data_IF_411114884874
#
_entry.id   IF_411114884874
#
_cell.length_a   1.000
_cell.length_b   1.000
_cell.length_c   1.000
_cell.angle_alpha   90.00
_cell.angle_beta   90.00
_cell.angle_gamma   90.00
#
_symmetry.space_group_name_H-M   'P 1'
#
loop_
_entity.id
_entity.type
_entity.pdbx_description
1 polymer ?
#
# COMPACT_ATOMS: atom_id res chain seq x y z
N UNK A 1 -9.30 5.51 16.00
CA UNK A 1 -8.14 4.39 16.31
C UNK A 1 -8.28 4.17 17.46
N UNK A 2 -8.73 4.43 18.80
CA UNK A 2 -8.54 3.77 19.89
C UNK A 2 -10.04 3.01 19.82
N UNK A 3 -10.99 3.72 19.47
CA UNK A 3 -12.39 2.65 19.38
C UNK A 3 -12.03 0.96 18.43
N UNK A 4 -11.03 0.99 17.65
CA UNK A 4 -10.83 -0.15 16.97
C UNK A 4 -9.69 -0.98 17.83
N UNK A 5 -8.69 -0.41 18.24
CA UNK A 5 -7.90 -0.99 18.92
C UNK A 5 -8.25 -1.63 20.72
N UNK A 6 -9.47 -1.03 20.78
CA UNK A 6 -10.26 -1.78 21.71
C UNK A 6 -10.87 -2.70 21.86
N UNK A 7 -10.94 -3.15 20.05
CA UNK A 7 -12.05 -4.37 19.49
C UNK A 7 -11.49 -5.50 19.39
N UNK A 8 -10.24 -5.50 19.25
CA UNK A 8 -9.47 -6.51 18.55
C UNK A 8 -7.80 -6.90 19.11
N UNK A 9 -7.25 -7.66 19.29
CA UNK A 9 -5.97 -8.37 19.86
C UNK A 9 -4.91 -8.29 18.58
N UNK A 10 -5.43 -8.36 17.45
CA UNK A 10 -4.66 -8.51 16.12
C UNK A 10 -3.88 -6.70 15.76
N UNK A 11 -2.87 -6.69 15.54
CA UNK A 11 -2.19 -5.33 14.97
C UNK A 11 -3.33 -4.93 14.04
N UNK A 12 -3.47 -3.24 14.29
CA UNK A 12 -4.31 -2.08 13.62
C UNK A 12 -3.48 -1.87 12.94
N UNK A 13 -4.10 -1.42 11.71
CA UNK A 13 -3.49 0.01 10.79
C UNK A 13 -4.53 0.60 10.38
N UNK A 14 -4.19 2.02 10.11
CA UNK A 14 -4.78 2.89 10.17
C UNK A 14 -4.29 3.78 8.61
N UNK A 15 -4.61 4.43 8.06
CA UNK A 15 -4.68 4.78 6.45
C UNK A 15 -4.81 6.30 6.78
N UNK A 16 -3.59 7.10 6.23
CA UNK A 16 -3.55 8.87 5.79
C UNK A 16 -3.50 8.75 4.57
N UNK A 17 -4.01 10.07 3.89
CA UNK A 17 -3.47 10.49 2.94
C UNK A 17 -2.11 11.01 2.51
N UNK A 18 -0.87 10.40 1.68
CA UNK A 18 0.16 11.09 1.43
C UNK A 18 0.26 12.50 1.34
N UNK A 19 1.65 13.31 1.73
CA UNK A 19 1.50 14.32 1.61
C UNK A 19 2.03 15.25 0.23
N UNK A 20 2.74 14.69 -0.60
CA UNK A 20 2.87 14.87 -2.22
C UNK A 20 1.30 14.25 -2.85
N UNK A 21 0.70 13.44 -2.52
CA UNK A 21 -0.57 13.65 -2.77
C UNK A 21 -1.66 14.43 -2.55
N UNK A 22 -1.68 14.85 -1.39
CA UNK A 22 -3.06 15.98 -1.16
C UNK A 22 -2.32 17.59 -1.68
N UNK A 23 -0.45 17.66 -1.53
CA UNK A 23 -0.04 18.98 -2.37
C UNK A 23 -0.77 18.91 -4.10
N UNK A 24 -0.64 17.62 -4.97
CA UNK A 24 -0.82 17.82 -6.13
C UNK A 24 -2.93 18.04 -6.34
N UNK A 25 -3.24 17.77 -5.53
CA UNK A 25 -4.65 18.20 -5.97
C UNK A 25 -5.72 19.62 -5.23
N UNK A 26 -4.07 19.85 -5.04
CA UNK A 26 -4.49 21.78 -4.16
C UNK A 26 -4.46 22.48 -5.42
N UNK A 27 -4.98 23.88 -5.38
CA UNK A 27 -4.15 25.06 -5.99
C UNK A 27 -3.37 25.65 -4.95
N UNK A 28 -2.30 25.96 -5.30
CA UNK A 28 -1.05 26.57 -4.17
C UNK A 28 -1.77 28.45 -4.52
N UNK A 29 -2.13 28.99 -3.44
CA UNK A 29 -2.72 30.31 -3.98
C UNK A 29 -2.09 30.95 -2.19
N UNK A 30 -1.09 30.14 -1.57
CA UNK A 30 -0.07 30.78 -0.72
C UNK A 30 1.15 30.82 -0.59
N UNK A 31 1.65 29.54 -0.58
CA UNK A 31 3.29 29.17 -0.72
C UNK A 31 4.23 29.67 -1.99
N UNK A 32 3.64 29.85 -3.02
CA UNK A 32 4.12 29.99 -4.53
C UNK A 32 5.15 28.78 -4.96
N UNK A 33 5.01 27.86 -4.01
CA UNK A 33 6.37 26.89 -4.11
C UNK A 33 5.97 25.66 -3.82
N UNK A 34 6.14 24.77 -4.88
CA UNK A 34 5.20 23.19 -4.67
C UNK A 34 6.22 22.44 -3.65
N UNK A 35 7.34 22.71 -3.16
CA UNK A 35 8.24 22.14 -2.29
C UNK A 35 7.78 22.02 -0.98
N UNK A 36 7.28 23.81 -0.37
CA UNK A 36 7.34 24.56 0.26
C UNK A 36 5.75 23.68 1.13
N UNK A 37 4.84 23.80 -0.10
CA UNK A 37 3.13 23.39 0.14
C UNK A 37 3.46 21.86 0.82
N UNK A 38 4.53 20.80 -0.26
CA UNK A 38 4.37 19.40 -0.16
C UNK A 38 4.67 19.39 1.40
N UNK A 39 6.13 20.14 2.11
CA UNK A 39 6.31 19.86 3.11
C UNK A 39 5.37 20.15 4.52
N UNK A 40 4.60 21.41 4.32
CA UNK A 40 3.54 21.65 5.40
C UNK A 40 2.62 20.64 5.29
N UNK A 41 2.17 19.96 4.05
CA UNK A 41 1.36 18.88 4.42
C UNK A 41 1.84 17.30 5.16
N UNK A 42 3.42 17.79 4.81
CA UNK A 42 3.97 16.55 5.18
C UNK A 42 4.34 16.80 6.94
N UNK A 43 4.45 17.89 7.44
CA UNK A 43 4.31 18.34 8.98
C UNK A 43 2.92 17.95 9.30
N UNK A 44 1.49 18.52 8.65
CA UNK A 44 0.80 18.37 9.23
C UNK A 44 0.26 17.00 8.92
N UNK A 45 0.73 15.45 8.43
CA UNK A 45 0.46 14.81 8.54
C UNK A 45 1.41 13.74 9.27
N UNK A 46 2.64 14.18 9.65
CA UNK A 46 3.32 13.92 10.91
C UNK A 46 2.56 14.24 12.13
N UNK A 47 2.03 15.58 12.55
CA UNK A 47 1.42 15.42 13.49
C UNK A 47 -0.17 14.15 13.57
N UNK A 48 -1.10 13.89 12.64
CA UNK A 48 -1.88 13.13 13.09
C UNK A 48 -1.09 11.82 12.95
N UNK A 49 -0.06 11.21 12.13
CA UNK A 49 0.53 10.12 12.50
C UNK A 49 1.11 9.55 14.02
N UNK A 50 1.75 10.70 14.43
CA UNK A 50 2.21 10.64 15.66
C UNK A 50 0.65 10.42 16.82
N UNK A 51 -0.27 11.17 16.87
CA UNK A 51 -1.66 11.29 17.31
C UNK A 51 -2.31 9.90 17.17
N UNK A 52 -2.06 9.28 15.64
CA UNK A 52 -2.28 8.02 15.84
C UNK A 52 -1.97 6.60 15.91
N UNK A 53 0.03 6.57 16.09
CA UNK A 53 0.57 5.97 17.24
C UNK A 53 -0.12 5.96 19.08
N UNK A 54 -0.02 7.05 19.59
CA UNK A 54 -0.18 7.31 20.81
C UNK A 54 -1.59 6.82 20.76
N UNK A 55 -2.79 6.61 19.62
CA UNK A 55 -3.80 6.22 19.70
C UNK A 55 -4.02 4.89 20.32
N UNK A 56 -2.65 3.93 19.38
CA UNK A 56 -2.38 2.73 19.34
C UNK A 56 -2.58 1.93 18.56
N UNK A 57 -1.98 2.58 17.20
CA UNK A 57 -1.95 2.26 15.59
C UNK A 57 -0.87 1.58 15.37
N UNK A 58 -0.72 0.25 15.52
CA UNK A 58 0.46 -0.74 15.13
C UNK A 58 1.53 -0.68 13.56
N UNK A 59 0.41 -0.30 12.82
CA UNK A 59 0.61 0.47 11.77
C UNK A 59 0.03 1.51 11.32
N UNK A 60 0.86 2.59 10.17
CA UNK A 60 0.70 3.86 9.93
C UNK A 60 0.73 3.71 8.23
N UNK A 61 -0.12 3.75 7.24
CA UNK A 61 -0.15 3.84 5.89
C UNK A 61 -0.43 5.18 5.31
N UNK A 62 0.34 5.69 4.15
CA UNK A 62 0.25 6.96 3.85
C UNK A 62 0.35 6.32 2.24
N UNK A 63 -0.93 6.80 1.63
CA UNK A 63 -1.46 6.54 0.34
C UNK A 63 -1.35 7.71 -0.73
N UNK A 64 -0.14 7.00 -1.66
CA UNK A 64 0.32 8.16 -2.41
C UNK A 64 0.22 8.12 -3.95
N UNK A 65 -1.23 8.04 -4.22
CA UNK A 65 -1.30 7.71 -5.72
C UNK A 65 -0.78 8.45 -6.34
N UNK A 66 -0.80 9.69 -6.64
CA UNK A 66 0.01 10.48 -7.64
C UNK A 66 1.50 10.55 -7.58
N UNK A 67 1.74 10.02 -6.88
CA UNK A 67 3.62 9.46 -7.39
C UNK A 67 3.54 9.00 -8.73
N UNK A 68 2.76 8.73 -9.69
CA UNK A 68 2.54 8.22 -10.89
C UNK A 68 1.93 9.18 -11.70
N UNK A 69 1.94 10.36 -11.44
CA UNK A 69 1.43 11.30 -12.25
C UNK A 69 2.07 12.05 -12.73
N UNK A 70 2.91 12.57 -11.75
CA UNK A 70 4.38 13.50 -12.05
C UNK A 70 5.58 12.58 -11.40
N UNK A 71 6.26 11.60 -11.85
CA UNK A 71 6.95 10.78 -11.67
C UNK A 71 8.62 11.61 -11.45
N UNK A 72 8.61 12.73 -12.04
CA UNK A 72 10.11 14.00 -12.13
C UNK A 72 9.62 14.92 -10.53
N UNK A 73 8.60 15.06 -10.13
CA UNK A 73 8.10 15.78 -8.80
C UNK A 73 8.18 14.88 -8.02
N UNK A 74 7.84 13.79 -7.82
CA UNK A 74 7.95 12.28 -7.41
C UNK A 74 9.68 12.34 -6.68
N UNK A 75 10.59 12.10 -7.46
CA UNK A 75 11.67 11.92 -7.60
C UNK A 75 12.42 12.78 -6.57
N UNK A 76 11.75 13.99 -6.78
CA UNK A 76 12.67 14.98 -6.36
C UNK A 76 11.85 15.54 -4.82
N UNK A 77 10.95 15.31 -4.52
CA UNK A 77 9.93 15.43 -3.33
C UNK A 77 9.99 14.24 -2.77
N UNK A 78 9.05 13.49 -2.80
CA UNK A 78 8.04 12.42 -2.67
C UNK A 78 8.58 11.97 -1.53
N UNK A 79 10.03 11.25 -1.65
CA UNK A 79 10.71 10.82 -0.44
C UNK A 79 10.91 11.17 0.54
N UNK A 80 11.25 12.09 0.46
CA UNK A 80 11.56 13.65 1.68
C UNK A 80 10.14 13.94 2.32
N UNK A 81 8.85 13.97 1.19
CA UNK A 81 7.70 14.09 2.79
C UNK A 81 7.49 13.22 3.03
N UNK A 82 7.62 11.82 2.86
CA UNK A 82 7.25 10.28 3.31
C UNK A 82 7.80 10.30 4.41
N UNK A 83 9.39 10.61 4.49
CA UNK A 83 10.25 10.93 5.62
C UNK A 83 10.20 11.37 6.62
N UNK A 84 9.18 13.12 6.69
CA UNK A 84 8.98 13.98 7.06
C UNK A 84 7.73 13.52 7.73
N UNK A 85 7.15 13.11 6.87
CA UNK A 85 5.76 12.60 8.00
C UNK A 85 5.98 11.62 8.19
N UNK A 86 6.69 10.68 8.82
CA UNK A 86 6.98 9.75 9.35
C UNK A 86 7.92 10.07 10.51
N UNK A 87 8.40 11.33 10.60
CA UNK A 87 9.46 11.80 11.54
C UNK A 87 9.20 11.23 12.90
N UNK A 88 9.74 10.77 13.69
CA UNK A 88 9.48 10.66 15.45
C UNK A 88 8.78 9.19 15.11
N UNK A 89 7.67 8.74 14.43
CA UNK A 89 6.83 7.79 14.19
C UNK A 89 7.68 6.35 14.55
N UNK A 90 7.12 5.35 15.90
CA UNK A 90 7.96 4.26 16.15
C UNK A 90 6.97 3.10 15.61
N UNK A 91 5.81 3.19 15.06
CA UNK A 91 4.94 2.59 14.82
C UNK A 91 4.80 1.91 13.14
N UNK A 92 4.89 1.10 12.96
CA UNK A 92 5.35 0.48 11.64
C UNK A 92 4.87 1.43 10.26
N UNK A 93 5.72 1.55 9.85
CA UNK A 93 5.72 2.73 8.40
C UNK A 93 5.34 2.03 7.23
N UNK A 94 4.27 2.37 6.67
CA UNK A 94 3.89 2.20 5.16
C UNK A 94 3.51 2.98 3.96
N UNK A 95 3.77 2.77 3.08
CA UNK A 95 2.91 3.53 1.69
C UNK A 95 2.63 2.55 0.71
N UNK A 96 0.82 3.24 0.13
CA UNK A 96 0.54 2.47 -0.45
C UNK A 96 0.72 3.06 -2.07
N UNK A 97 0.82 2.35 -3.04
CA UNK A 97 0.75 3.36 -4.29
C UNK A 97 -0.34 2.44 -4.92
N UNK A 98 -1.15 3.05 -5.50
CA UNK A 98 -2.45 2.91 -6.41
C UNK A 98 -2.42 3.72 -7.41
N UNK A 99 -3.04 2.67 -8.59
CA UNK A 99 -3.45 3.40 -9.66
C UNK A 99 -5.20 3.56 -9.86
N UNK A 100 -5.26 4.32 -8.69
CA UNK A 100 -6.82 4.13 -8.23
C UNK A 100 -7.59 3.16 -8.09
N UNK A 101 -8.90 3.41 -7.98
CA UNK A 101 -9.68 2.59 -7.42
C UNK A 101 -10.21 1.78 -8.40
N UNK A 102 -9.89 0.77 -8.68
CA UNK A 102 -10.26 -0.30 -10.11
C UNK A 102 -11.64 -0.52 -10.44
N UNK A 103 -12.79 -0.47 -9.56
CA UNK A 103 -14.31 -0.42 -10.16
C UNK A 103 -14.22 0.86 -10.95
N UNK A 104 -13.92 2.31 -10.54
CA UNK A 104 -13.71 3.50 -11.02
C UNK A 104 -12.84 3.44 -12.14
N UNK A 105 -11.51 3.00 -12.32
CA UNK A 105 -10.90 3.43 -13.47
C UNK A 105 -10.98 2.12 -14.19
N UNK A 106 -11.87 1.72 -14.66
CA UNK A 106 -11.73 0.25 -15.65
C UNK A 106 -10.66 0.61 -16.92
N UNK A 107 -10.02 1.21 -17.20
CA UNK A 107 -9.16 1.43 -18.00
C UNK A 107 -7.71 0.47 -17.79
N UNK A 108 -7.21 -0.08 -18.63
CA UNK A 108 -5.89 -1.00 -18.51
C UNK A 108 -4.83 0.32 -17.82
N UNK A 109 -4.49 -0.22 -16.55
CA UNK A 109 -3.53 -0.11 -15.37
C UNK A 109 -2.40 -0.20 -16.35
N UNK A 110 -1.41 0.62 -15.74
CA UNK A 110 0.20 0.43 -15.60
C UNK A 110 0.87 -0.64 -15.38
N UNK A 111 1.80 -1.37 -16.22
CA UNK A 111 2.61 -2.77 -15.83
C UNK A 111 3.18 -2.36 -15.12
N UNK A 112 3.68 -1.05 -14.67
CA UNK A 112 4.91 -1.04 -13.96
C UNK A 112 5.10 0.40 -13.24
N UNK A 113 5.53 0.40 -12.15
CA UNK A 113 5.48 1.33 -11.12
C UNK A 113 7.24 2.07 -11.41
N UNK A 114 6.84 3.07 -11.47
CA UNK A 114 8.67 3.96 -11.92
C UNK A 114 9.24 4.43 -11.06
N UNK A 115 8.42 4.31 -9.57
CA UNK A 115 9.27 4.99 -8.73
C UNK A 115 9.57 4.00 -7.35
N UNK A 116 9.67 2.58 -7.65
CA UNK A 116 10.30 1.81 -6.40
C UNK A 116 11.31 1.72 -5.75
N UNK A 117 12.17 1.96 -6.75
CA UNK A 117 13.89 2.17 -6.33
C UNK A 117 13.79 3.21 -5.26
N UNK A 118 13.25 4.23 -5.91
CA UNK A 118 13.30 5.11 -4.71
C UNK A 118 12.88 4.97 -3.49
N UNK A 119 11.49 4.70 -3.50
CA UNK A 119 10.95 4.24 -2.21
C UNK A 119 11.48 2.87 -1.34
N UNK A 120 12.81 1.86 -2.36
CA UNK A 120 13.35 1.65 -1.19
C UNK A 120 14.47 2.20 -0.41
N UNK A 121 14.73 3.46 -0.92
CA UNK A 121 15.92 4.14 -0.07
C UNK A 121 15.40 4.95 1.38
N UNK A 122 13.94 4.86 1.09
CA UNK A 122 13.41 5.74 2.55
C UNK A 122 13.45 5.07 3.43
N UNK A 123 12.79 5.91 4.39
CA UNK A 123 12.18 4.89 5.82
C UNK A 123 11.53 4.07 6.26
N UNK A 124 10.72 3.82 4.74
CA UNK A 124 9.22 2.82 5.24
C UNK A 124 9.60 1.49 5.30
N UNK A 125 8.68 0.68 6.46
CA UNK A 125 8.93 -0.78 6.28
C UNK A 125 8.34 -1.59 5.60
N UNK A 126 7.15 -1.03 4.78
CA UNK A 126 6.03 -1.82 3.98
C UNK A 126 5.98 -0.86 2.99
N UNK A 127 6.06 -1.68 1.94
CA UNK A 127 5.21 -1.01 0.67
C UNK A 127 4.14 -1.93 -0.08
N UNK A 128 2.62 -1.03 -0.15
CA UNK A 128 1.66 -1.64 -0.96
C UNK A 128 1.17 -1.57 -2.07
N UNK A 129 1.58 -2.47 -3.36
CA UNK A 129 1.57 -2.22 -4.63
C UNK A 129 0.37 -3.17 -5.02
N UNK A 130 -0.80 -2.50 -6.05
CA UNK A 130 -1.44 -3.72 -7.28
C UNK A 130 -0.95 -4.45 -7.72
N UNK A 131 -0.89 -5.54 -8.00
CA UNK A 131 -0.57 -6.55 -9.14
C UNK A 131 -1.55 -7.54 -9.95
N UNK A 132 -2.47 -7.81 -9.41
CA UNK A 132 -3.63 -9.16 -9.65
C UNK A 132 -4.57 -7.96 -10.77
N UNK A 133 -4.85 -6.87 -10.65
CA UNK A 133 -5.51 -6.00 -11.87
C UNK A 133 -4.57 -5.45 -12.83
N UNK A 134 -3.49 -5.16 -13.13
CA UNK A 134 -2.30 -4.37 -13.66
C UNK A 134 -1.83 -5.88 -14.21
N UNK A 135 -2.09 -6.73 -13.63
CA UNK A 135 -1.00 -7.94 -14.17
C UNK A 135 0.60 -7.59 -14.40
N UNK A 136 0.58 -7.38 -13.31
CA UNK A 136 2.13 -6.70 -12.68
C UNK A 136 3.33 -7.70 -13.11
N UNK A 137 4.26 -7.43 -13.94
CA UNK A 137 5.92 -8.39 -13.91
C UNK A 137 6.27 -8.28 -12.57
N UNK A 138 6.23 -9.62 -11.35
CA UNK A 138 6.73 -9.30 -10.34
C UNK A 138 8.12 -8.99 -10.43
N UNK A 139 9.00 -9.48 -11.37
CA UNK A 139 10.12 -8.94 -11.03
C UNK A 139 10.55 -7.68 -10.55
N UNK A 140 9.46 -6.35 -10.89
CA UNK A 140 10.10 -5.45 -10.46
C UNK A 140 10.25 -5.54 -8.81
N UNK A 141 9.57 -6.38 -7.83
CA UNK A 141 9.72 -6.59 -6.43
C UNK A 141 11.00 -6.30 -6.21
N UNK A 142 11.74 -6.92 -6.94
CA UNK A 142 13.09 -6.94 -6.59
C UNK A 142 14.14 -6.03 -6.02
N UNK A 143 13.37 -4.78 -6.73
CA UNK A 143 13.82 -3.34 -6.90
C UNK A 143 13.39 -3.12 -5.63
N UNK A 144 12.65 -3.49 -4.32
CA UNK A 144 12.22 -3.15 -2.96
C UNK A 144 13.32 -2.96 -2.43
N UNK A 145 14.25 -3.80 -2.35
CA UNK A 145 15.71 -3.74 -1.14
C UNK A 145 15.06 -4.95 -0.23
N UNK A 146 15.19 -5.05 1.20
CA UNK A 146 14.78 -5.17 2.30
C UNK A 146 13.19 -4.91 2.65
N UNK A 147 12.49 -4.01 1.95
CA UNK A 147 11.56 -3.99 2.38
C UNK A 147 9.99 -5.05 2.56
N UNK A 148 9.39 -5.14 3.59
CA UNK A 148 7.83 -6.30 3.37
C UNK A 148 7.05 -5.51 2.32
N UNK A 149 6.64 -6.48 1.36
CA UNK A 149 5.82 -6.24 0.24
C UNK A 149 3.95 -6.64 0.33
N UNK A 150 3.38 -5.63 0.70
CA UNK A 150 1.69 -5.93 0.59
C UNK A 150 1.67 -5.91 -0.49
N UNK A 151 1.48 -7.49 -1.43
CA UNK A 151 1.33 -7.68 -2.53
C UNK A 151 -0.29 -7.76 -2.73
N UNK A 152 -0.89 -7.25 -3.61
CA UNK A 152 -2.20 -7.07 -4.01
C UNK A 152 -2.47 -8.79 -4.95
N UNK A 153 -3.52 -9.07 -4.83
CA UNK A 153 -3.55 -10.64 -5.49
C UNK A 153 -4.90 -10.63 -5.34
N UNK A 154 -5.94 -9.85 -5.21
CA UNK A 154 -7.22 -9.29 -5.44
C UNK A 154 -7.58 -8.52 -6.72
N UNK A 155 -7.93 -8.70 -7.56
CA UNK A 155 -8.90 -8.13 -8.84
C UNK A 155 -9.46 -7.02 -8.78
N UNK A 156 -9.59 -6.13 -7.96
CA UNK A 156 -10.96 -5.64 -7.63
C UNK A 156 -11.76 -4.06 -8.60
N UNK A 157 -11.49 -4.85 -10.27
CA UNK A 157 -11.96 -4.32 -11.50
C UNK A 157 -13.36 -5.02 -11.60
N UNK A 158 -13.83 -6.07 -10.70
CA UNK A 158 -14.53 -7.08 -10.88
C UNK A 158 -15.39 -7.50 -9.88
N UNK A 159 -16.27 -7.60 -9.48
CA UNK A 159 -17.40 -8.00 -8.49
C UNK A 159 -17.12 -9.59 -8.22
N UNK A 160 -16.60 -10.47 -9.16
CA UNK A 160 -16.26 -11.64 -8.65
C UNK A 160 -15.36 -11.92 -8.12
N UNK A 161 -15.22 -13.02 -7.31
CA UNK A 161 -14.91 -13.75 -5.85
C UNK A 161 -13.70 -14.48 -6.70
N UNK A 162 -12.54 -14.48 -6.17
CA UNK A 162 -11.32 -15.32 -7.10
C UNK A 162 -11.42 -16.73 -5.91
N UNK A 163 -11.27 -17.49 -6.42
CA UNK A 163 -10.99 -18.79 -5.95
C UNK A 163 -9.76 -18.91 -5.38
N UNK A 164 -9.78 -19.95 -3.52
CA UNK A 164 -8.75 -19.90 -2.80
C UNK A 164 -7.13 -20.25 -3.74
N UNK A 165 -7.44 -20.99 -4.85
CA UNK A 165 -6.34 -21.32 -5.60
C UNK A 165 -6.12 -20.34 -6.43
N UNK A 166 -7.20 -19.70 -6.91
CA UNK A 166 -6.55 -18.31 -7.86
C UNK A 166 -5.63 -17.41 -6.89
N UNK A 167 -5.93 -17.28 -5.76
CA UNK A 167 -5.45 -16.50 -5.04
C UNK A 167 -4.08 -16.96 -5.01
N UNK A 168 -4.00 -18.31 -4.13
CA UNK A 168 -2.49 -18.85 -4.03
C UNK A 168 -1.97 -19.32 -4.70
N UNK A 169 -1.99 -18.63 -6.53
CA UNK A 169 -1.31 -19.17 -7.48
C UNK A 169 -0.69 -17.85 -7.54
N UNK A 170 -1.27 -16.75 -7.33
CA UNK A 170 -0.52 -15.14 -7.33
C UNK A 170 0.22 -15.08 -6.30
N UNK A 171 -0.19 -15.58 -4.82
CA UNK A 171 0.96 -15.46 -3.80
C UNK A 171 2.40 -16.37 -4.44
N UNK A 172 2.33 -17.45 -4.89
CA UNK A 172 3.09 -18.33 -5.50
C UNK A 172 4.29 -17.52 -6.07
N UNK A 173 3.51 -17.07 -7.32
CA UNK A 173 4.38 -15.98 -8.36
C UNK A 173 5.08 -14.83 -7.46
N UNK A 174 4.44 -14.21 -6.70
CA UNK A 174 4.99 -13.25 -5.51
C UNK A 174 6.54 -13.64 -4.88
N UNK A 175 6.31 -15.19 -4.43
CA UNK A 175 7.72 -15.95 -3.77
C UNK A 175 8.46 -16.17 -4.70
N UNK A 176 8.11 -16.17 -6.01
CA UNK A 176 9.43 -16.42 -6.82
C UNK A 176 10.33 -14.88 -6.92
N UNK A 177 10.06 -13.78 -6.13
CA UNK A 177 10.76 -12.71 -6.14
C UNK A 177 11.08 -12.36 -5.05
N UNK A 178 10.46 -12.34 -3.69
CA UNK A 178 10.36 -12.53 -2.50
C UNK A 178 10.79 -13.24 -1.46
N UNK A 179 11.17 -13.50 -0.56
CA UNK A 179 11.10 -14.29 0.41
C UNK A 179 9.83 -14.19 1.09
N UNK A 180 9.62 -15.70 1.95
CA UNK A 180 8.11 -15.19 2.83
C UNK A 180 7.72 -14.57 3.28
N UNK A 181 8.98 -14.34 4.36
CA UNK A 181 8.76 -13.62 5.87
C UNK A 181 8.99 -11.72 4.83
N UNK A 182 8.42 -11.88 3.67
CA UNK A 182 8.60 -10.02 3.15
C UNK A 182 7.48 -10.34 2.09
N UNK A 183 6.59 -11.19 1.93
CA UNK A 183 5.36 -11.21 1.14
C UNK A 183 4.34 -11.29 2.17
N UNK A 184 3.71 -9.81 1.82
CA UNK A 184 1.97 -10.24 2.55
C UNK A 184 1.14 -9.94 1.49
N UNK A 185 0.07 -10.79 1.45
CA UNK A 185 -0.95 -10.99 0.61
C UNK A 185 -1.99 -10.23 0.95
N UNK A 186 -2.37 -9.52 0.16
CA UNK A 186 -3.13 -7.75 0.53
C UNK A 186 -4.31 -7.65 -1.13
N UNK A 187 -5.44 -6.93 -0.76
CA UNK A 187 -6.09 -6.77 -2.02
C UNK A 187 -5.63 -5.36 -2.89
N UNK A 188 -5.33 -5.64 -3.91
CA UNK A 188 -4.81 -4.53 -4.99
C UNK A 188 -4.91 -3.13 -4.42
N UNK A 189 -6.40 -2.46 -3.63
CA UNK A 189 -6.38 -1.55 -3.40
C UNK A 189 -8.06 -1.44 -2.21
N UNK A 190 -8.24 -0.55 -1.92
CA UNK A 190 -9.45 -0.48 -1.07
C UNK A 190 -10.84 -1.15 -1.69
N UNK A 191 -11.54 -1.43 -1.15
CA UNK A 191 -12.88 -2.48 -1.86
C UNK A 191 -14.65 -1.49 -1.48
N UNK A 192 -14.11 0.05 -1.22
CA UNK A 192 -15.13 0.57 -0.99
C UNK A 192 -16.75 0.89 -1.99
N UNK A 193 -15.87 0.19 -3.33
CA UNK A 193 -17.47 0.47 -4.22
C UNK A 193 -17.41 -1.13 -4.69
N UNK A 194 -17.47 -1.73 -3.58
CA UNK A 194 -17.91 -3.46 -3.77
C UNK A 194 -18.79 -3.49 -3.10
N UNK A 195 -19.86 -4.46 -3.32
CA UNK A 195 -20.76 -4.50 -2.65
C UNK A 195 -20.28 -6.04 -1.39
N UNK A 196 -21.02 -5.54 0.03
CA UNK A 196 -20.52 -6.10 0.88
C UNK A 196 -20.03 -7.74 1.28
N UNK A 197 -21.12 -8.17 -0.08
CA UNK A 197 -20.88 -9.48 -0.02
C UNK A 197 -19.72 -10.17 -1.23
N UNK A 198 -19.58 -9.09 -2.33
CA UNK A 198 -18.10 -9.37 -2.79
C UNK A 198 -16.94 -9.14 -1.94
N UNK A 199 -16.70 -7.80 -1.31
CA UNK A 199 -15.45 -7.70 -0.73
C UNK A 199 -15.42 -8.76 0.44
N UNK A 200 -16.25 -9.23 1.12
CA UNK A 200 -16.36 -10.47 2.11
C UNK A 200 -15.99 -11.63 1.47
N UNK A 201 -16.32 -11.46 0.45
CA UNK A 201 -16.06 -12.77 -0.16
C UNK A 201 -14.38 -12.77 -0.96
N UNK A 202 -13.98 -11.78 -1.44
CA UNK A 202 -12.46 -11.43 -1.60
C UNK A 202 -11.81 -11.89 -0.63
N UNK A 203 -12.22 -11.27 0.71
CA UNK A 203 -10.84 -11.10 1.80
C UNK A 203 -11.15 -12.47 2.11
N UNK A 204 -12.42 -13.28 2.49
CA UNK A 204 -12.43 -14.96 2.20
C UNK A 204 -11.72 -15.50 1.91
N UNK A 205 -11.68 -15.33 0.09
CA UNK A 205 -10.34 -16.12 -0.65
C UNK A 205 -9.22 -15.71 -0.49
N UNK A 206 -8.45 -14.60 -0.14
CA UNK A 206 -7.09 -14.06 0.08
C UNK A 206 -7.45 -14.87 1.73
N UNK A 207 -7.44 -14.93 2.40
CA UNK A 207 -7.57 -16.09 3.88
C UNK A 207 -7.11 -17.57 3.77
N UNK A 208 -8.24 -18.04 2.95
CA UNK A 208 -8.26 -19.20 2.14
C UNK A 208 -6.57 -19.68 1.58
N UNK A 209 -6.78 -18.63 0.24
CA UNK A 209 -5.28 -19.17 -0.21
C UNK A 209 -4.39 -18.63 0.30
N UNK A 210 -4.15 -17.68 0.96
CA UNK A 210 -3.07 -17.49 2.03
C UNK A 210 -2.61 -18.86 3.02
N UNK A 211 -3.45 -19.38 3.45
CA UNK A 211 -3.82 -20.55 4.30
C UNK A 211 -3.19 -22.07 3.45
N UNK A 212 -2.96 -21.86 2.22
CA UNK A 212 -2.53 -23.29 0.99
C UNK A 212 -1.59 -22.91 1.05
N UNK A 213 -0.74 -22.11 1.29
CA UNK A 213 0.78 -21.29 0.38
C UNK A 213 0.99 -21.64 1.87
N UNK A 214 1.16 -21.32 2.91
CA UNK A 214 1.35 -21.39 4.57
C UNK A 214 1.61 -22.68 4.74
N UNK A 215 0.60 -23.49 4.31
CA UNK A 215 0.15 -25.34 4.81
C UNK A 215 1.85 -26.21 3.75
N UNK A 216 1.95 -25.01 2.32
CA UNK A 216 2.76 -25.48 1.28
C UNK A 216 4.76 -25.68 1.84
N UNK A 217 4.46 -24.49 2.36
CA UNK A 217 6.00 -24.17 2.97
C UNK A 217 5.99 -24.61 4.62
N UNK A 218 4.95 -24.46 5.37
CA UNK A 218 5.38 -25.66 6.57
C UNK A 218 5.71 -26.84 5.85
N UNK A 219 5.04 -27.62 4.91
CA UNK A 219 5.91 -29.30 4.86
C UNK A 219 7.24 -29.06 3.77
N UNK A 220 7.53 -28.04 3.48
CA UNK A 220 9.30 -27.90 3.05
C UNK A 220 10.23 -28.00 4.11
N UNK A 221 9.88 -28.02 5.53
CA UNK A 221 10.70 -27.68 6.25
C UNK A 221 10.72 -28.87 7.24
#
# INVERSE_FOLDING_TARGET
MRFLRGRTQRATKITLPGPFTMALQCVDEFYGDQEALIMAFAEAVNAEALDLEAAGADVIQLDEPWVRTDPAAARRHAVRAIDRAFEGVGATRAAHLCFGYGFVVPDEKPDAYPFLEELAASSLHQISIEAAQPRLDLEVLRALGGKTVMLGVLDLSTPEIESAETVAGRIRAGLAALAPDRLMPAPDCGMKYLTRRSAFGKLKALCDGAAIVRGELAGRQ
#
